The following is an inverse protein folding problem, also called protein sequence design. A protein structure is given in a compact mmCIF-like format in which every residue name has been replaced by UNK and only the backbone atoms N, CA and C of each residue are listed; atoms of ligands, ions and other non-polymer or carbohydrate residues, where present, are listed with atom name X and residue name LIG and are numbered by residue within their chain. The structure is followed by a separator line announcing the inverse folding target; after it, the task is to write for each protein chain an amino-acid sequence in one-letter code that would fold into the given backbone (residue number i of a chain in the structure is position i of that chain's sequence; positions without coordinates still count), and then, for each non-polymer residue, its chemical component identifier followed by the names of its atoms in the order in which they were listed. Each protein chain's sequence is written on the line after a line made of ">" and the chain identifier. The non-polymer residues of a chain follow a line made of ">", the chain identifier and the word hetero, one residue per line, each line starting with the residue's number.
data_IF_940533321163
#
_entry.id   IF_940533321163
#
_cell.length_a   1.000
_cell.length_b   1.000
_cell.length_c   1.000
_cell.angle_alpha   90.00
_cell.angle_beta   90.00
_cell.angle_gamma   90.00
#
_symmetry.space_group_name_H-M   'P 1'
#
loop_
_entity.id
_entity.type
_entity.pdbx_description
1 polymer ?
#
# COMPACT_ATOMS: atom_id res chain seq x y z
N UNK A 1 7.26 -12.65 8.80
CA UNK A 1 8.29 -11.44 9.13
C UNK A 1 7.69 -10.01 9.60
N UNK A 2 7.72 -10.02 10.22
CA UNK A 2 7.73 -7.62 11.00
C UNK A 2 6.68 -7.20 9.68
N UNK A 3 5.01 -7.15 10.17
CA UNK A 3 4.68 -6.10 10.17
C UNK A 3 5.15 -4.97 10.82
N UNK A 4 5.68 -3.58 10.34
CA UNK A 4 5.97 -2.70 11.42
C UNK A 4 4.66 -1.56 11.24
N UNK A 5 4.04 -1.30 12.43
CA UNK A 5 3.38 -0.56 12.40
C UNK A 5 3.76 0.66 13.12
N UNK A 6 3.92 1.76 12.76
CA UNK A 6 4.14 3.16 12.83
C UNK A 6 3.12 4.41 12.76
N UNK A 7 2.70 4.50 14.02
CA UNK A 7 1.59 5.27 14.43
C UNK A 7 2.25 6.62 13.71
N UNK A 8 2.24 7.61 13.01
CA UNK A 8 3.25 9.42 12.95
C UNK A 8 1.38 10.19 13.15
N UNK A 9 1.88 10.80 14.23
CA UNK A 9 1.27 11.99 14.79
C UNK A 9 0.14 11.60 14.60
N UNK A 10 -0.38 10.40 15.28
CA UNK A 10 -1.80 10.66 16.24
C UNK A 10 -2.61 10.07 14.51
N UNK A 11 -2.46 10.82 13.63
CA UNK A 11 -3.58 11.06 12.40
C UNK A 11 -3.10 10.01 11.26
N UNK A 12 -2.16 9.30 11.45
CA UNK A 12 -1.38 8.82 10.20
C UNK A 12 -0.86 7.48 10.67
N UNK A 13 -1.75 6.45 10.29
CA UNK A 13 -1.30 5.02 10.38
C UNK A 13 -0.88 4.59 8.81
N UNK A 14 0.46 3.99 9.12
CA UNK A 14 1.25 3.51 8.17
C UNK A 14 1.14 2.20 8.08
N UNK A 15 0.46 1.06 7.77
CA UNK A 15 1.18 -0.29 7.38
C UNK A 15 2.03 -0.73 6.17
N UNK A 16 2.77 -1.00 6.38
CA UNK A 16 3.90 -2.09 5.47
C UNK A 16 4.13 -3.41 5.54
N UNK A 17 3.88 -3.82 4.72
CA UNK A 17 3.19 -5.09 4.13
C UNK A 17 4.86 -5.82 3.37
N UNK A 18 5.66 -6.56 3.70
CA UNK A 18 6.91 -7.52 3.41
C UNK A 18 6.39 -8.89 2.88
N UNK A 19 6.19 -9.27 1.80
CA UNK A 19 5.88 -10.80 1.44
C UNK A 19 4.39 -11.29 1.68
N UNK A 20 3.86 -10.76 2.68
CA UNK A 20 2.33 -11.02 2.82
C UNK A 20 0.76 -10.77 2.58
N UNK A 21 -0.11 -11.20 1.84
CA UNK A 21 -1.18 -10.53 1.72
C UNK A 21 -2.28 -10.38 3.16
N UNK A 22 -3.25 -9.84 1.97
CA UNK A 22 -5.01 -9.40 2.83
C UNK A 22 -5.02 -9.44 4.12
N UNK A 23 -4.10 -10.88 4.61
CA UNK A 23 -4.64 -11.08 6.16
C UNK A 23 -3.49 -10.30 6.92
N UNK A 24 -2.48 -9.84 6.51
CA UNK A 24 -1.84 -8.75 7.32
C UNK A 24 -2.08 -7.58 7.33
N UNK A 25 -3.06 -6.85 6.35
CA UNK A 25 -3.53 -5.91 6.24
C UNK A 25 -4.53 -5.83 7.54
N UNK A 26 -5.62 -7.11 7.57
CA UNK A 26 -6.62 -7.01 8.64
C UNK A 26 -5.60 -6.93 9.88
N UNK A 27 -5.23 -7.43 10.11
CA UNK A 27 -4.69 -7.37 11.56
C UNK A 27 -3.66 -6.05 12.02
N UNK A 28 -3.68 -5.55 11.04
CA UNK A 28 -2.81 -4.18 11.15
C UNK A 28 -3.55 -3.31 11.52
N UNK A 29 -5.21 -3.28 10.80
CA UNK A 29 -6.25 -2.63 11.28
C UNK A 29 -7.38 -2.97 12.57
N UNK A 30 -6.54 -4.24 13.57
CA UNK A 30 -7.35 -5.01 14.12
C UNK A 30 -8.64 -5.38 13.59
N UNK A 31 -8.84 -6.11 12.51
CA UNK A 31 -10.19 -6.50 11.80
C UNK A 31 -10.10 -8.04 11.61
N UNK A 32 -11.22 -8.48 12.74
CA UNK A 32 -11.27 -9.84 13.05
C UNK A 32 -10.81 -11.00 11.35
N UNK A 33 -11.65 -10.39 10.30
CA UNK A 33 -11.39 -11.39 9.01
C UNK A 33 -10.63 -10.24 7.79
N UNK A 34 -10.17 -11.16 7.14
CA UNK A 34 -9.36 -10.53 6.19
C UNK A 34 -10.37 -10.12 4.80
N UNK A 35 -11.00 -9.31 5.01
CA UNK A 35 -11.86 -9.10 3.80
C UNK A 35 -11.95 -7.84 3.36
N UNK A 36 -11.50 -7.72 2.11
CA UNK A 36 -11.63 -6.09 1.51
C UNK A 36 -13.16 -5.35 2.20
N UNK A 37 -14.33 -5.89 2.30
CA UNK A 37 -15.13 -4.90 3.00
C UNK A 37 -14.94 -4.82 4.54
N UNK A 38 -14.63 -5.54 4.97
CA UNK A 38 -14.56 -5.13 6.63
C UNK A 38 -12.90 -4.76 6.69
N UNK A 39 -12.42 -4.52 5.85
CA UNK A 39 -11.06 -3.58 5.90
C UNK A 39 -11.67 -2.03 5.62
N UNK A 40 -12.11 -1.97 4.89
CA UNK A 40 -12.98 -1.00 4.19
C UNK A 40 -13.78 -0.07 5.24
N UNK A 41 -14.75 -0.55 5.81
CA UNK A 41 -15.81 -0.29 6.88
C UNK A 41 -15.05 -0.04 7.76
N UNK A 42 -13.67 -0.75 8.77
CA UNK A 42 -12.24 0.02 9.73
C UNK A 42 -12.10 1.20 8.83
N UNK A 43 -11.41 1.36 7.78
CA UNK A 43 -10.76 2.73 7.36
C UNK A 43 -11.86 3.69 7.67
N UNK A 44 -13.39 3.27 7.08
CA UNK A 44 -14.13 4.20 6.87
C UNK A 44 -14.91 5.08 8.71
N UNK A 45 -14.19 3.69 9.75
CA UNK A 45 -14.28 4.96 10.79
C UNK A 45 -13.06 5.05 11.57
N UNK A 46 -12.15 4.75 11.12
CA UNK A 46 -10.57 5.62 11.23
C UNK A 46 -10.65 7.01 10.10
N UNK A 47 -11.19 7.19 9.73
CA UNK A 47 -11.01 8.25 8.75
C UNK A 47 -12.36 9.71 9.31
N UNK A 48 -13.35 8.83 9.94
CA UNK A 48 -14.42 9.97 10.71
C UNK A 48 -13.53 10.37 11.76
N UNK A 49 -12.57 10.03 12.24
CA UNK A 49 -11.90 10.00 13.68
C UNK A 49 -10.50 11.29 13.18
N UNK A 50 -10.92 11.79 11.62
CA UNK A 50 -9.41 12.05 11.13
C UNK A 50 -8.21 11.41 11.23
N UNK A 51 -8.16 10.24 10.89
CA UNK A 51 -7.41 9.27 10.84
C UNK A 51 -7.39 8.70 8.87
N UNK A 52 -6.20 8.89 8.23
CA UNK A 52 -5.66 8.42 7.02
C UNK A 52 -4.88 6.68 7.46
N UNK A 53 -5.17 6.20 6.11
CA UNK A 53 -4.93 4.97 6.48
C UNK A 53 -3.60 4.89 5.01
N UNK A 54 -2.81 4.70 5.02
CA UNK A 54 -1.27 4.08 4.14
C UNK A 54 -1.23 2.98 4.04
N UNK A 55 -1.23 2.32 3.15
CA UNK A 55 -0.50 1.08 2.76
C UNK A 55 0.64 1.09 1.67
N UNK A 56 1.49 0.48 2.28
CA UNK A 56 2.59 0.47 1.18
C UNK A 56 3.24 -0.89 1.24
N UNK A 57 3.37 -1.24 0.29
CA UNK A 57 3.49 -2.77 -0.28
C UNK A 57 5.11 -2.42 -0.75
N UNK A 58 6.33 -3.49 -0.32
CA UNK A 58 7.55 -3.57 -0.89
C UNK A 58 7.51 -4.95 -2.08
N UNK A 59 8.56 -4.79 -2.66
CA UNK A 59 8.75 -6.41 -3.07
C UNK A 59 7.17 -6.50 -4.27
N UNK A 60 6.35 -5.40 -4.49
CA UNK A 60 4.85 -5.59 -5.44
C UNK A 60 5.17 -6.25 -6.03
N UNK A 61 6.20 -6.72 -6.97
CA UNK A 61 6.06 -7.45 -8.26
C UNK A 61 6.08 -9.29 -7.72
N UNK A 62 6.39 -9.50 -6.52
CA UNK A 62 5.63 -11.28 -5.98
C UNK A 62 4.80 -11.09 -5.30
N UNK A 63 3.79 -10.44 -6.16
CA UNK A 63 1.91 -10.38 -5.13
C UNK A 63 1.26 -11.39 -6.13
N UNK A 64 0.77 -12.36 -6.08
CA UNK A 64 -0.53 -13.04 -6.58
C UNK A 64 -1.51 -12.13 -7.28
N UNK A 65 -1.80 -12.47 -8.39
CA UNK A 65 -2.72 -11.67 -8.95
C UNK A 65 -4.09 -11.53 -8.16
N UNK A 66 -5.09 -12.36 -7.25
CA UNK A 66 -5.53 -12.08 -6.63
C UNK A 66 -5.41 -10.61 -5.20
N UNK A 67 -4.42 -10.79 -4.23
CA UNK A 67 -3.37 -9.88 -3.92
C UNK A 67 -3.32 -8.24 -4.96
N UNK A 68 -3.40 -8.56 -5.96
CA UNK A 68 -3.05 -7.54 -6.60
C UNK A 68 -4.41 -6.89 -6.89
N UNK A 69 -5.62 -7.53 -7.04
CA UNK A 69 -6.88 -7.35 -7.38
C UNK A 69 -7.25 -6.67 -6.20
N UNK A 70 -7.01 -7.27 -5.02
CA UNK A 70 -7.54 -6.70 -3.80
C UNK A 70 -7.08 -5.50 -3.47
N UNK A 71 -5.70 -5.22 -3.61
CA UNK A 71 -5.28 -3.57 -3.64
C UNK A 71 -6.36 -2.65 -4.36
N UNK A 72 -6.48 -2.88 -5.35
CA UNK A 72 -6.94 -2.49 -6.47
C UNK A 72 -8.12 -2.03 -5.61
N UNK A 73 -9.24 -3.01 -5.22
CA UNK A 73 -10.42 -2.63 -4.96
C UNK A 73 -10.28 -1.99 -3.44
N UNK A 74 -9.19 -2.05 -2.80
CA UNK A 74 -9.29 -1.05 -1.65
C UNK A 74 -8.47 0.25 -2.31
N UNK A 75 -7.80 0.18 -2.59
CA UNK A 75 -7.83 1.69 -3.25
C UNK A 75 -8.75 2.52 -4.00
N UNK A 76 -9.48 1.95 -4.42
CA UNK A 76 -10.88 2.23 -5.28
C UNK A 76 -11.44 2.66 -3.84
N UNK A 77 -12.04 1.65 -2.72
CA UNK A 77 -12.22 2.21 -1.45
C UNK A 77 -13.96 2.90 -1.52
N UNK A 78 -14.57 3.41 -0.34
CA UNK A 78 -16.07 3.61 -0.47
C UNK A 78 -15.92 5.37 -0.92
N UNK A 79 -17.31 6.07 -0.64
CA UNK A 79 -17.89 6.97 -0.66
C UNK A 79 -17.01 7.66 0.22
N UNK A 80 -17.00 6.89 1.59
CA UNK A 80 -17.16 7.68 2.89
C UNK A 80 -15.74 7.50 3.11
N UNK A 81 -14.69 6.81 2.62
CA UNK A 81 -13.41 6.50 3.38
C UNK A 81 -12.75 5.23 2.07
N UNK A 82 -11.22 5.84 1.44
CA UNK A 82 -10.37 4.95 0.84
C UNK A 82 -8.80 5.00 1.72
N UNK A 83 -8.04 4.17 1.95
CA UNK A 83 -6.63 3.89 2.05
C UNK A 83 -5.66 4.67 0.89
N UNK A 84 -4.35 4.93 0.98
CA UNK A 84 -3.73 5.29 0.03
C UNK A 84 -2.92 4.43 -0.26
N UNK A 85 -3.27 3.85 -1.17
CA UNK A 85 -1.73 2.37 -1.28
C UNK A 85 -0.59 3.34 -2.30
N UNK A 86 0.38 2.62 -1.93
CA UNK A 86 1.47 2.52 -2.74
C UNK A 86 1.87 1.43 -2.63
N UNK A 87 2.57 0.89 -4.02
CA UNK A 87 3.48 -0.23 -4.30
C UNK A 87 4.73 0.15 -5.43
N UNK A 88 5.66 -0.55 -4.01
CA UNK A 88 7.33 -0.27 -4.56
C UNK A 88 7.36 -2.05 -5.04
N UNK A 89 7.85 -1.79 -6.34
CA UNK A 89 8.29 -3.08 -7.08
C UNK A 89 9.13 -3.25 -8.37
N UNK A 90 9.32 -4.00 -8.59
CA UNK A 90 10.20 -4.00 -10.42
C UNK A 90 9.56 -3.63 -11.91
N UNK A 91 9.83 -3.24 -12.80
CA UNK A 91 8.99 -2.98 -13.80
C UNK A 91 7.64 -3.73 -14.55
N UNK A 92 8.25 -5.19 -13.62
CA UNK A 92 7.56 -6.37 -14.53
C UNK A 92 5.67 -5.84 -13.82
N UNK A 93 5.52 -5.39 -12.92
CA UNK A 93 4.36 -5.04 -12.00
C UNK A 93 3.65 -4.12 -12.40
N UNK A 94 4.39 -2.85 -13.57
CA UNK A 94 3.56 -2.60 -13.97
C UNK A 94 2.28 -3.64 -15.67
N UNK A 95 2.90 -4.36 -15.98
CA UNK A 95 1.91 -5.31 -16.79
C UNK A 95 1.06 -6.14 -16.17
N UNK A 96 1.71 -6.35 -15.05
CA UNK A 96 0.64 -7.30 -14.31
C UNK A 96 -0.58 -6.22 -13.22
N UNK A 97 -0.57 -5.38 -13.20
CA UNK A 97 -1.25 -4.30 -12.83
C UNK A 97 -2.29 -3.56 -13.96
N UNK A 98 -1.43 -3.52 -15.91
CA UNK A 98 -2.55 -3.35 -16.45
C UNK A 98 -3.05 -4.74 -17.21
N UNK A 99 -3.07 -5.79 -17.23
CA UNK A 99 -3.50 -6.67 -17.77
C UNK A 99 -5.18 -7.21 -16.47
N UNK A 100 -4.89 -6.48 -15.14
CA UNK A 100 -5.94 -6.46 -14.34
C UNK A 100 -6.91 -5.46 -14.83
N UNK A 101 -6.47 -4.59 -15.37
CA UNK A 101 -6.59 -2.87 -15.08
C UNK A 101 -7.92 -2.14 -16.13
N UNK A 102 -8.14 -3.66 -17.61
CA UNK A 102 -9.46 -3.57 -18.86
C UNK A 102 -9.85 -1.99 -18.66
N UNK A 103 -9.02 -1.11 -19.19
CA UNK A 103 -9.15 0.56 -19.73
C UNK A 103 -9.58 1.23 -18.65
N UNK A 104 -9.43 1.32 -17.31
CA UNK A 104 -9.69 2.35 -15.98
C UNK A 104 -8.28 2.72 -15.64
N UNK A 105 -8.06 4.47 -16.12
CA UNK A 105 -6.82 5.03 -14.86
C UNK A 105 -7.21 4.62 -13.25
N UNK A 106 -6.93 3.53 -13.17
CA UNK A 106 -7.11 3.27 -11.46
C UNK A 106 -5.36 3.23 -10.82
N UNK A 107 -4.68 3.68 -11.61
CA UNK A 107 -2.95 3.49 -11.01
C UNK A 107 -2.56 4.92 -11.58
N UNK A 108 -1.35 5.27 -10.88
CA UNK A 108 -0.41 6.29 -11.59
C UNK A 108 1.35 5.79 -10.81
N UNK A 109 2.24 5.23 -12.23
CA UNK A 109 3.35 4.76 -12.48
C UNK A 109 4.32 5.93 -12.14
N UNK A 110 5.24 5.67 -11.00
CA UNK A 110 6.60 6.80 -11.06
C UNK A 110 8.12 6.34 -11.00
N UNK A 111 8.58 6.39 -12.06
CA UNK A 111 9.82 5.99 -12.09
C UNK A 111 10.94 6.11 -11.08
N UNK A 112 10.94 5.45 -10.11
CA UNK A 112 12.25 6.13 -8.90
C UNK A 112 13.64 6.02 -9.77
N UNK A 113 14.12 7.42 -9.80
CA UNK A 113 15.46 7.49 -10.53
C UNK A 113 16.64 6.95 -9.66
N UNK A 114 17.60 6.66 -9.91
CA UNK A 114 18.68 6.18 -9.37
C UNK A 114 19.38 7.60 -8.53
N UNK A 115 20.31 7.39 -7.67
CA UNK A 115 20.56 8.91 -6.64
C UNK A 115 22.32 9.22 -8.06
N UNK A 116 22.04 10.47 -8.13
CA UNK A 116 23.42 11.28 -8.84
C UNK A 116 24.84 10.84 -7.64
N UNK A 117 25.61 10.51 -8.37
CA UNK A 117 26.94 10.77 -7.85
C UNK A 117 26.78 11.73 -6.32
N UNK A 118 26.55 12.67 -6.53
CA UNK A 118 26.90 14.00 -4.82
C UNK A 118 25.64 12.94 -4.57
N UNK A 119 24.29 12.81 -4.55
CA UNK A 119 23.52 12.97 -3.80
C UNK A 119 24.00 10.99 -3.00
N UNK A 120 24.59 10.07 -3.95
CA UNK A 120 25.09 9.21 -3.29
C UNK A 120 26.24 8.87 -2.46
N UNK A 121 27.51 10.31 -2.43
CA UNK A 121 28.14 10.73 -1.89
C UNK A 121 27.87 11.20 -0.17
N UNK A 122 26.68 12.17 -0.51
CA UNK A 122 25.77 12.79 0.85
C UNK A 122 25.24 11.79 1.56
N UNK A 123 24.75 10.92 0.74
CA UNK A 123 23.61 9.85 1.47
C UNK A 123 24.70 8.56 2.50
N UNK A 124 26.18 8.23 1.57
CA UNK A 124 27.02 7.68 2.24
C UNK A 124 27.65 8.26 3.33
N UNK A 125 27.96 9.17 3.31
CA UNK A 125 28.53 10.29 4.68
C UNK A 125 27.66 10.32 5.70
N UNK A 126 26.19 10.19 5.62
CA UNK A 126 25.23 10.08 6.78
C UNK A 126 24.82 9.11 7.44
N UNK A 127 25.73 7.95 6.91
CA UNK A 127 25.31 6.09 7.47
C UNK A 127 27.08 5.87 8.34
#
# INVERSE_FOLDING_TARGET
>A
MAVDKKVLDGRLRLVLLRHMGEAVVAQSLNVAKAQVTEILAQIVQLALTGQEVYLLVDDAEQLGESALQALLELAAGTPEGRPHVFLFGEPSLIAALDELNAEQERFHVIELQPYTEDETREYLEQR
#
